data_IF_251607220537
#
_entry.id   IF_251607220537
#
_cell.length_a   1.000
_cell.length_b   1.000
_cell.length_c   1.000
_cell.angle_alpha   90.00
_cell.angle_beta   90.00
_cell.angle_gamma   90.00
#
_symmetry.space_group_name_H-M   'P 1'
#
loop_
_entity.id
_entity.type
_entity.pdbx_description
1 polymer ?
#
# COMPACT_ATOMS: atom_id res chain seq x y z
N UNK A 1 27.35 15.12 1.30
CA UNK A 1 27.05 13.57 2.02
C UNK A 1 25.99 13.74 2.68
N UNK A 2 25.25 12.59 3.35
CA UNK A 2 24.10 12.55 4.18
C UNK A 2 24.75 13.55 5.54
N UNK A 3 23.70 14.07 6.26
CA UNK A 3 24.35 14.51 7.02
C UNK A 3 24.09 13.35 8.59
N UNK A 4 25.04 13.96 9.51
CA UNK A 4 24.53 12.68 10.39
C UNK A 4 23.12 12.95 11.50
N UNK A 5 22.19 14.07 11.57
CA UNK A 5 21.59 14.08 12.37
C UNK A 5 20.36 13.24 11.55
N UNK A 6 20.12 13.46 10.25
CA UNK A 6 19.27 12.58 9.20
C UNK A 6 19.32 11.44 9.38
N UNK A 7 21.21 10.61 9.21
CA UNK A 7 21.18 9.57 9.68
C UNK A 7 20.43 8.92 11.04
N UNK A 8 20.94 9.73 11.71
CA UNK A 8 20.22 9.59 13.41
C UNK A 8 18.95 9.16 13.56
N UNK A 9 17.99 10.07 12.94
CA UNK A 9 17.04 9.89 12.79
C UNK A 9 16.14 8.53 12.43
N UNK A 10 16.70 8.87 10.75
CA UNK A 10 16.34 7.41 10.43
C UNK A 10 16.69 6.35 11.20
N UNK A 11 17.52 6.00 11.98
CA UNK A 11 18.26 4.65 12.60
C UNK A 11 17.47 4.67 13.84
N UNK A 12 16.15 5.35 14.37
CA UNK A 12 15.45 5.32 15.23
C UNK A 12 14.35 5.04 14.96
N UNK A 13 13.69 4.90 12.88
CA UNK A 13 12.02 4.76 12.65
C UNK A 13 13.21 3.24 12.60
N UNK A 14 11.63 2.22 13.03
CA UNK A 14 11.58 0.96 12.55
C UNK A 14 11.47 0.78 11.25
N UNK A 15 12.19 -0.31 10.52
CA UNK A 15 12.64 -0.21 9.18
C UNK A 15 11.06 -0.46 8.16
N UNK A 16 10.42 -0.81 8.64
CA UNK A 16 8.89 -1.51 8.20
C UNK A 16 8.03 0.18 7.74
N UNK A 17 8.58 1.12 8.86
CA UNK A 17 7.68 2.90 8.51
C UNK A 17 8.62 3.18 7.55
N UNK A 18 9.66 2.84 7.27
CA UNK A 18 10.78 4.65 6.76
C UNK A 18 10.38 4.39 4.75
N UNK A 19 10.20 5.52 4.53
CA UNK A 19 9.64 6.04 3.42
C UNK A 19 10.52 5.99 2.45
N UNK A 20 10.84 5.03 1.37
CA UNK A 20 11.80 5.09 0.82
C UNK A 20 11.84 5.92 -0.57
N UNK A 21 12.76 6.12 -0.68
CA UNK A 21 13.13 7.67 -1.63
C UNK A 21 13.88 7.34 -3.09
N UNK A 22 13.65 5.88 -3.42
CA UNK A 22 14.02 5.46 -4.78
C UNK A 22 13.34 6.22 -6.12
N UNK A 23 12.15 6.66 -5.17
CA UNK A 23 10.90 7.27 -6.59
C UNK A 23 10.22 6.31 -7.40
N UNK A 24 10.51 4.97 -6.65
CA UNK A 24 9.84 4.07 -7.38
C UNK A 24 8.53 4.36 -6.29
N UNK A 25 7.42 3.26 -6.57
CA UNK A 25 6.45 2.80 -5.58
C UNK A 25 6.12 1.59 -5.39
N UNK A 26 5.47 0.97 -4.22
CA UNK A 26 4.91 0.00 -3.90
C UNK A 26 3.83 -0.78 -3.75
N UNK A 27 3.21 -1.60 -4.26
CA UNK A 27 1.96 -2.02 -4.29
C UNK A 27 1.87 -3.95 -4.11
N UNK A 28 1.09 -3.68 -3.41
CA UNK A 28 0.63 -5.21 -2.27
C UNK A 28 -0.20 -5.69 -2.67
N UNK A 29 -0.06 -7.23 -3.23
CA UNK A 29 -0.92 -7.96 -3.92
C UNK A 29 -1.08 -9.59 -3.48
N UNK A 30 -2.08 -10.25 -3.39
CA UNK A 30 -1.63 -11.77 -3.92
C UNK A 30 -1.51 -12.47 -4.90
N UNK A 31 -1.47 -11.42 -6.00
CA UNK A 31 -1.47 -11.84 -7.30
C UNK A 31 -0.30 -12.31 -7.96
N UNK A 32 -0.21 -13.32 -8.74
CA UNK A 32 1.33 -13.46 -9.15
C UNK A 32 1.80 -12.85 -10.88
N UNK A 33 2.71 -11.75 -10.50
CA UNK A 33 2.95 -10.97 -11.53
C UNK A 33 4.24 -10.92 -11.77
N UNK A 34 4.43 -10.44 -13.43
CA UNK A 34 5.74 -10.56 -14.05
C UNK A 34 6.41 -8.63 -13.88
N UNK A 35 7.70 -9.02 -14.08
CA UNK A 35 8.29 -7.50 -14.39
C UNK A 35 7.63 -7.07 -15.94
N UNK A 36 7.40 -6.28 -16.01
CA UNK A 36 7.07 -5.91 -17.57
C UNK A 36 4.83 -5.57 -17.22
N UNK A 37 4.72 -6.74 -16.59
CA UNK A 37 3.24 -6.53 -16.73
C UNK A 37 2.58 -5.39 -15.82
N UNK A 38 1.20 -5.27 -16.42
CA UNK A 38 1.12 -3.69 -15.84
C UNK A 38 -0.25 -4.02 -15.04
N UNK A 39 -0.45 -3.34 -14.12
CA UNK A 39 -1.60 -3.13 -12.98
C UNK A 39 -2.52 -2.28 -13.62
N UNK A 40 -3.88 -2.74 -13.96
CA UNK A 40 -4.56 -1.97 -14.43
C UNK A 40 -6.00 -1.71 -13.64
N UNK A 41 -6.92 -0.55 -13.73
CA UNK A 41 -7.94 -0.13 -12.57
C UNK A 41 -9.21 -1.13 -13.29
N UNK A 42 -10.20 -1.43 -12.21
CA UNK A 42 -11.11 -2.68 -12.48
C UNK A 42 -11.14 -3.80 -12.13
N UNK A 43 -10.22 -3.82 -11.08
CA UNK A 43 -9.83 -5.20 -10.37
C UNK A 43 -10.51 -4.79 -8.74
N UNK A 44 -10.89 -6.12 -8.44
CA UNK A 44 -11.74 -5.76 -7.21
C UNK A 44 -10.43 -5.32 -5.88
N UNK A 45 -11.19 -4.73 -5.27
CA UNK A 45 -10.76 -4.29 -4.15
C UNK A 45 -10.17 -5.10 -3.03
N UNK A 46 -8.89 -5.09 -2.49
CA UNK A 46 -8.24 -5.65 -2.16
C UNK A 46 -9.05 -5.94 -0.13
N UNK A 47 -9.96 -4.97 0.17
CA UNK A 47 -10.57 -4.78 1.37
C UNK A 47 -12.03 -4.99 1.00
N UNK A 48 -12.49 -5.29 -0.19
CA UNK A 48 -14.13 -5.34 -0.28
C UNK A 48 -14.07 -6.02 -1.15
N UNK A 49 -14.66 -7.20 -1.61
CA UNK A 49 -14.46 -8.36 -2.77
C UNK A 49 -15.43 -7.87 -3.30
N UNK A 50 -16.75 -7.34 -3.29
CA UNK A 50 -17.60 -6.95 -4.05
C UNK A 50 -17.49 -5.46 -4.80
N UNK A 51 -16.25 -5.14 -4.33
CA UNK A 51 -16.14 -3.82 -4.92
C UNK A 51 -14.90 -3.77 -6.01
N UNK A 52 -15.51 -2.73 -7.13
CA UNK A 52 -14.37 -2.67 -8.26
C UNK A 52 -13.85 -1.80 -8.42
N UNK A 53 -12.35 -1.87 -7.86
CA UNK A 53 -11.78 -0.32 -7.73
C UNK A 53 -11.40 0.32 -9.06
N UNK A 54 -11.90 1.54 -9.41
CA UNK A 54 -11.29 2.37 -10.67
C UNK A 54 -10.26 3.10 -10.46
N UNK A 55 -8.97 2.58 -9.49
CA UNK A 55 -7.43 2.68 -9.81
C UNK A 55 -6.84 1.99 -9.08
N UNK A 56 -5.71 1.85 -9.29
CA UNK A 56 -4.60 1.42 -9.15
C UNK A 56 -3.76 2.02 -7.53
N UNK A 57 -4.08 1.32 -6.93
CA UNK A 57 -3.40 1.87 -5.62
C UNK A 57 -1.84 1.74 -5.34
N UNK A 58 -1.23 2.63 -4.91
CA UNK A 58 0.61 2.10 -4.26
C UNK A 58 1.18 2.95 -3.25
N UNK A 59 1.85 2.82 -2.92
CA UNK A 59 2.62 3.46 -1.62
C UNK A 59 3.89 3.74 -1.43
N UNK A 60 4.61 4.65 -1.10
CA UNK A 60 6.56 4.70 -0.81
C UNK A 60 6.70 4.16 0.40
N UNK A 61 5.76 3.94 1.42
CA UNK A 61 5.88 3.40 2.37
C UNK A 61 5.85 1.57 2.49
N UNK A 62 7.45 0.55 2.81
CA UNK A 62 7.20 -0.58 2.15
C UNK A 62 6.43 -1.22 3.35
N UNK A 63 5.73 -0.98 4.74
CA UNK A 63 5.06 -1.49 5.77
C UNK A 63 3.64 -1.23 5.20
N UNK A 64 3.26 0.08 4.50
CA UNK A 64 1.88 -0.04 4.15
C UNK A 64 1.58 -1.04 2.95
N UNK A 65 2.65 -1.03 2.04
CA UNK A 65 2.30 -2.33 1.08
C UNK A 65 2.38 -3.62 1.58
N UNK A 66 3.26 -3.96 2.52
CA UNK A 66 3.23 -5.33 3.40
C UNK A 66 1.96 -5.60 3.88
N UNK A 67 1.25 -5.02 4.56
CA UNK A 67 -0.08 -4.73 4.91
C UNK A 67 -1.39 -4.93 4.06
N UNK A 68 -1.48 -4.26 3.08
CA UNK A 68 -2.11 -4.40 1.56
C UNK A 68 -1.97 -5.57 1.05
N UNK A 69 -0.56 -6.15 0.85
CA UNK A 69 -0.43 -7.49 0.07
C UNK A 69 -1.11 -8.60 1.63
N UNK A 70 -0.72 -8.94 2.32
CA UNK A 70 -1.34 -9.72 3.93
C UNK A 70 -2.97 -9.43 4.02
N UNK A 71 -3.29 -8.32 3.38
CA UNK A 71 -4.71 -8.19 2.80
C UNK A 71 -5.88 -8.40 2.10
N UNK A 72 -4.82 -8.46 1.13
CA UNK A 72 -5.54 -8.46 -0.44
C UNK A 72 -6.36 -9.98 -0.28
N UNK A 73 -6.94 -9.77 -0.71
CA UNK A 73 -7.96 -11.35 -1.57
C UNK A 73 -7.46 -12.02 -2.52
N UNK A 74 -7.53 -13.59 -2.16
CA UNK A 74 -7.07 -14.10 -2.73
C UNK A 74 -6.35 -15.18 -2.03
N UNK A 75 -5.91 -16.87 -3.12
CA UNK A 75 -5.26 -17.87 -2.24
C UNK A 75 -3.62 -17.66 -2.40
N UNK A 76 -3.01 -16.49 -2.93
CA UNK A 76 -1.41 -16.73 -3.09
C UNK A 76 -0.69 -16.34 -1.98
N UNK A 77 0.39 -16.48 -2.31
CA UNK A 77 1.02 -15.83 -1.17
C UNK A 77 1.11 -14.25 -1.20
N UNK A 78 1.11 -13.43 -0.26
CA UNK A 78 1.32 -11.96 -0.45
C UNK A 78 2.43 -11.51 -0.92
N UNK A 79 2.42 -10.72 -2.13
CA UNK A 79 3.64 -10.37 -2.50
C UNK A 79 3.70 -8.55 -2.54
N UNK A 80 4.72 -7.90 -2.68
CA UNK A 80 5.06 -6.43 -2.59
C UNK A 80 5.77 -6.19 -4.18
N UNK A 81 5.33 -5.65 -4.88
CA UNK A 81 6.06 -5.35 -6.14
C UNK A 81 6.57 -4.12 -6.51
N UNK A 82 7.20 -3.33 -6.80
CA UNK A 82 8.26 -2.27 -7.29
C UNK A 82 7.18 -1.84 -8.81
N UNK A 83 7.17 -0.83 -8.31
CA UNK A 83 5.93 -0.74 -9.86
C UNK A 83 6.10 1.04 -10.07
N UNK A 84 6.13 1.50 -11.24
CA UNK A 84 6.22 2.61 -11.77
C UNK A 84 5.19 3.22 -12.62
N UNK A 85 4.35 4.24 -12.17
CA UNK A 85 3.05 4.86 -12.32
C UNK A 85 3.83 5.13 -14.23
N UNK A 86 2.53 4.95 -15.02
CA UNK A 86 2.69 5.70 -16.39
C UNK A 86 2.38 7.11 -16.43
N UNK A 87 1.31 7.73 -15.69
CA UNK A 87 0.65 8.89 -15.80
C UNK A 87 0.63 9.42 -14.32
N UNK A 88 0.63 10.34 -14.42
CA UNK A 88 0.35 11.10 -13.02
C UNK A 88 -0.74 10.00 -11.84
N UNK A 89 -0.17 10.63 -10.48
CA UNK A 89 -0.78 10.05 -9.22
C UNK A 89 -1.23 11.04 -8.28
N UNK A 90 -2.33 10.41 -7.93
CA UNK A 90 -3.16 11.66 -6.77
C UNK A 90 -2.86 10.95 -5.70
N UNK A 91 -2.93 11.34 -4.59
CA UNK A 91 -3.44 11.06 -2.92
C UNK A 91 -4.27 10.36 -2.85
N UNK A 92 -4.16 8.81 -1.96
CA UNK A 92 -5.24 8.47 -2.00
C UNK A 92 -6.06 8.95 -0.38
N UNK A 93 -7.32 9.29 -1.42
CA UNK A 93 -8.37 10.27 -0.43
C UNK A 93 -8.95 8.95 0.86
N UNK A 94 -8.53 8.01 0.49
CA UNK A 94 -8.93 6.72 1.68
C UNK A 94 -8.13 6.90 3.03
N UNK A 95 -7.12 7.58 2.96
CA UNK A 95 -6.18 7.89 4.27
C UNK A 95 -5.40 9.05 4.02
N UNK A 96 -5.37 10.50 2.98
CA UNK A 96 -5.23 11.26 3.13
C UNK A 96 -6.39 12.48 4.06
N UNK A 97 -5.51 13.35 5.10
CA UNK A 97 -6.36 14.19 5.35
C UNK A 97 -7.38 13.46 6.73
N UNK A 98 -7.32 12.28 6.87
CA UNK A 98 -7.73 11.94 8.07
C UNK A 98 -7.34 11.53 9.63
N UNK A 99 -6.88 10.95 10.35
CA UNK A 99 -6.38 11.20 11.63
C UNK A 99 -5.04 11.94 11.86
N UNK A 100 -4.66 12.79 11.05
CA UNK A 100 -3.78 13.66 10.73
C UNK A 100 -3.61 14.07 9.26
N UNK A 101 -3.32 15.50 9.07
CA UNK A 101 -3.58 16.28 8.15
C UNK A 101 -2.74 16.12 6.86
N UNK A 102 -2.98 15.99 6.13
CA UNK A 102 -1.74 15.59 5.07
C UNK A 102 -1.60 14.15 4.41
N UNK A 103 -0.82 13.52 3.78
CA UNK A 103 -0.47 12.04 3.35
C UNK A 103 0.39 11.58 4.07
N UNK A 104 0.82 11.63 5.10
CA UNK A 104 1.17 10.38 6.01
C UNK A 104 1.77 9.27 5.60
N UNK A 105 1.03 8.43 5.52
CA UNK A 105 1.50 7.13 4.92
C UNK A 105 1.55 7.15 3.38
N UNK A 106 2.10 8.14 2.43
CA UNK A 106 2.91 8.45 1.30
C UNK A 106 1.82 7.51 -0.18
N UNK A 107 0.57 7.23 0.57
CA UNK A 107 0.01 6.53 -0.84
C UNK A 107 -0.73 7.16 -1.92
N UNK A 108 -1.09 6.74 -2.98
CA UNK A 108 -1.23 7.52 -4.02
C UNK A 108 -2.12 6.21 -4.58
N UNK A 109 -3.33 6.90 -5.72
CA UNK A 109 -3.98 5.95 -6.57
C UNK A 109 -3.44 6.87 -8.41
N UNK A 110 -3.90 5.92 -9.37
CA UNK A 110 -3.78 5.98 -10.78
C UNK A 110 -5.08 5.53 -11.23
N UNK A 111 -5.59 6.57 -12.14
CA UNK A 111 -6.59 5.72 -12.95
C UNK A 111 -6.03 5.34 -14.51
N UNK A 112 -4.85 5.16 -14.25
CA UNK A 112 -3.96 4.65 -15.71
C UNK A 112 -3.31 3.53 -15.29
N UNK A 113 -2.82 2.59 -16.26
CA UNK A 113 -2.21 1.41 -15.79
C UNK A 113 -0.64 1.55 -15.08
N UNK A 114 0.11 0.85 -14.62
CA UNK A 114 1.00 1.10 -13.57
C UNK A 114 1.75 -0.13 -14.09
N UNK A 115 3.28 0.36 -14.27
CA UNK A 115 4.09 -0.87 -14.71
C UNK A 115 4.55 -1.37 -13.47
N UNK A 116 4.45 -2.92 -13.70
CA UNK A 116 5.36 -4.03 -12.69
C UNK A 116 7.20 -4.02 -13.58
N UNK A 117 7.57 -3.58 -12.00
CA UNK A 117 9.42 -3.14 -12.54
C UNK A 117 10.08 -3.88 -11.81
N UNK A 118 9.74 -4.46 -10.45
CA UNK A 118 10.73 -5.73 -9.91
C UNK A 118 9.91 -5.85 -8.65
N UNK A 119 9.99 -7.00 -8.27
CA UNK A 119 9.00 -7.51 -6.50
C UNK A 119 10.45 -7.66 -5.61
N UNK A 120 9.84 -6.56 -4.72
CA UNK A 120 10.61 -6.27 -3.10
C UNK A 120 10.52 -7.68 -2.52
N UNK A 121 11.29 -8.29 -2.17
CA UNK A 121 11.21 -9.64 -1.59
C UNK A 121 11.63 -9.71 -0.13
N UNK A 122 12.66 -8.74 0.21
CA UNK A 122 13.11 -8.34 1.43
C UNK A 122 12.26 -7.78 2.53
N UNK A 123 11.11 -8.04 2.72
CA UNK A 123 10.51 -7.83 4.11
C UNK A 123 9.72 -9.07 5.12
N UNK A 124 9.34 -8.07 6.29
CA UNK A 124 8.92 -8.98 7.01
C UNK A 124 7.29 -8.44 7.41
N UNK A 125 7.11 -9.32 7.13
CA UNK A 125 5.12 -9.59 7.44
C UNK A 125 4.84 -8.98 9.02
N UNK A 126 3.48 -8.74 9.41
CA UNK A 126 3.04 -8.50 10.64
C UNK A 126 2.37 -9.69 11.33
N UNK A 127 2.66 -9.57 12.74
CA UNK A 127 2.49 -11.02 13.01
C UNK A 127 1.07 -11.42 12.75
N UNK A 128 0.09 -12.71 13.02
CA UNK A 128 -1.14 -13.03 12.99
C UNK A 128 -2.30 -11.96 13.88
N UNK A 129 -1.35 -12.09 15.46
CA UNK A 129 -2.37 -11.52 16.17
C UNK A 129 -2.19 -9.61 15.52
N UNK A 130 -1.53 -9.15 15.25
CA UNK A 130 -1.44 -7.89 14.73
C UNK A 130 -2.79 -7.72 13.64
N UNK A 131 -2.69 -8.72 12.20
CA UNK A 131 -3.82 -9.08 11.00
C UNK A 131 -5.19 -9.15 11.72
N UNK A 132 -5.16 -9.88 13.09
CA UNK A 132 -6.68 -10.10 13.51
C UNK A 132 -7.33 -9.20 14.17
N UNK A 133 -6.32 -8.14 14.93
CA UNK A 133 -6.90 -6.33 15.71
C UNK A 133 -6.77 -5.49 14.15
N UNK A 134 -5.88 -5.42 13.53
CA UNK A 134 -6.28 -4.58 11.97
C UNK A 134 -7.76 -5.00 11.30
N UNK A 135 -8.21 -6.47 11.39
CA UNK A 135 -9.03 -6.95 10.46
C UNK A 135 -10.46 -6.37 11.47
N UNK A 136 -10.08 -6.80 12.96
CA UNK A 136 -11.51 -6.53 13.79
C UNK A 136 -11.95 -4.67 13.79
N UNK A 137 -10.87 -3.90 13.50
CA UNK A 137 -10.80 -2.79 13.63
C UNK A 137 -11.51 -2.05 12.22
N UNK A 138 -11.14 -2.72 11.54
CA UNK A 138 -11.82 -2.17 9.96
C UNK A 138 -13.46 -2.45 10.09
N UNK A 139 -13.45 -3.83 10.76
CA UNK A 139 -15.17 -4.44 10.65
C UNK A 139 -15.58 -3.12 11.67
N UNK A 140 -15.18 -3.20 13.01
CA UNK A 140 -15.89 -2.19 13.47
C UNK A 140 -16.17 -0.82 13.12
N UNK A 141 -15.72 -0.41 12.32
CA UNK A 141 -15.56 1.17 11.80
C UNK A 141 -17.11 0.65 10.66
N UNK A 142 -16.98 -0.32 9.77
CA UNK A 142 -17.73 -0.48 8.91
C UNK A 142 -18.75 -0.44 9.85
N UNK A 143 -18.89 -1.55 10.79
CA UNK A 143 -20.22 -1.65 11.22
C UNK A 143 -21.17 -0.24 12.19
N UNK A 144 -20.05 0.61 12.15
CA UNK A 144 -20.50 2.12 12.49
C UNK A 144 -20.93 2.83 11.57
N UNK A 145 -20.29 2.17 10.30
CA UNK A 145 -20.40 3.58 9.17
C UNK A 145 -19.65 4.36 8.96
N UNK A 146 -18.57 4.32 9.78
CA UNK A 146 -17.32 5.24 9.57
C UNK A 146 -16.48 4.57 8.05
N UNK A 147 -16.43 3.53 7.96
CA UNK A 147 -15.44 3.03 6.72
C UNK A 147 -15.84 3.32 5.47
N UNK A 148 -15.84 4.68 4.67
CA UNK A 148 -16.01 4.31 3.95
C UNK A 148 -14.57 4.46 2.88
N UNK A 149 -15.61 4.27 1.63
CA UNK A 149 -14.35 3.92 0.81
C UNK A 149 -14.68 4.84 -0.46
N UNK A 150 -13.56 5.69 -1.25
CA UNK A 150 -13.23 6.62 -1.73
C UNK A 150 -12.88 6.25 -3.04
N UNK A 151 -13.44 5.89 -4.06
CA UNK A 151 -12.80 5.31 -5.61
C UNK A 151 -13.55 5.47 -6.56
#
# INVERSE_FOLDING_TARGET
MANGANDSHRADTPERFRVHESGNFFHGTKADLRVGDFLTPGHRSNYRREHISNYVYMTKVLDGAVLAAEMAVGDGRPRVYVVEPQDDVHDDPNVTDKKFPGNPTHSYRSARPVRVVGEMTDWVGHSPEYLRQFRAGLEALRQRGEAVLYD
#
